data_IF_511567452510
#
_entry.id   IF_511567452510
#
_cell.length_a   1.000
_cell.length_b   1.000
_cell.length_c   1.000
_cell.angle_alpha   90.00
_cell.angle_beta   90.00
_cell.angle_gamma   90.00
#
_symmetry.space_group_name_H-M   'P 1'
#
loop_
_entity.id
_entity.type
_entity.pdbx_description
1 polymer ?
#
# COMPACT_ATOMS: atom_id res chain seq x y z
N UNK A 1 -28.74 26.62 -12.98
CA UNK A 1 -28.01 26.88 -13.72
C UNK A 1 -26.62 27.27 -12.58
N UNK A 2 -27.03 28.02 -11.91
CA UNK A 2 -25.68 28.26 -10.65
C UNK A 2 -26.35 27.46 -9.65
N UNK A 3 -27.52 27.07 -9.28
CA UNK A 3 -27.90 26.17 -8.27
C UNK A 3 -27.31 24.81 -8.36
N UNK A 4 -27.19 24.29 -9.78
CA UNK A 4 -26.55 23.10 -9.98
C UNK A 4 -24.80 22.94 -9.73
N UNK A 5 -24.52 24.27 -9.89
CA UNK A 5 -23.04 24.57 -9.48
C UNK A 5 -22.67 24.14 -7.90
N UNK A 6 -23.83 24.98 -6.89
CA UNK A 6 -23.77 24.68 -5.64
C UNK A 6 -23.89 23.37 -5.27
N UNK A 7 -24.96 22.46 -6.23
CA UNK A 7 -24.95 21.24 -6.03
C UNK A 7 -24.45 20.35 -5.86
N UNK A 8 -23.15 20.59 -6.72
CA UNK A 8 -21.93 20.01 -7.61
C UNK A 8 -20.72 20.17 -6.29
N UNK A 9 -20.25 21.69 -6.05
CA UNK A 9 -19.86 21.59 -4.76
C UNK A 9 -19.84 21.26 -3.48
N UNK A 10 -21.22 21.16 -2.93
CA UNK A 10 -21.49 20.37 -2.16
C UNK A 10 -20.70 18.63 -2.35
N UNK A 11 -21.14 18.58 -3.36
CA UNK A 11 -21.39 17.09 -3.48
C UNK A 11 -19.66 16.92 -3.98
N UNK A 12 -18.17 17.61 -4.22
CA UNK A 12 -17.10 17.72 -4.31
C UNK A 12 -16.74 17.71 -2.52
N UNK A 13 -17.39 18.39 -2.03
CA UNK A 13 -16.80 19.02 -0.82
C UNK A 13 -16.70 18.12 0.69
N UNK A 14 -17.60 16.84 0.33
CA UNK A 14 -18.10 16.33 1.55
C UNK A 14 -17.77 14.78 1.67
N UNK A 15 -17.53 14.45 0.23
CA UNK A 15 -17.58 12.99 0.16
C UNK A 15 -16.32 12.19 -0.19
N UNK A 16 -15.23 12.80 -0.41
CA UNK A 16 -13.58 12.61 -1.05
C UNK A 16 -12.97 12.16 0.35
N UNK A 17 -13.30 11.64 0.97
CA UNK A 17 -12.36 10.78 2.00
C UNK A 17 -10.90 10.32 1.28
N UNK A 18 -10.11 11.17 1.49
CA UNK A 18 -8.44 11.68 0.93
C UNK A 18 -7.92 10.43 0.22
N UNK A 19 -8.34 9.49 0.70
CA UNK A 19 -7.33 7.60 0.77
C UNK A 19 -8.76 6.33 0.17
N UNK A 20 -9.78 7.17 0.25
CA UNK A 20 -10.99 5.66 -0.19
C UNK A 20 -10.63 5.06 -1.21
N UNK A 21 -10.60 5.73 -2.01
CA UNK A 21 -10.01 5.04 -3.70
C UNK A 21 -8.62 4.73 -3.77
N UNK A 22 -7.64 4.93 -3.34
CA UNK A 22 -6.27 4.41 -3.05
C UNK A 22 -5.84 2.56 -2.46
N UNK A 23 -4.45 2.45 -3.54
CA UNK A 23 -3.82 1.36 -3.51
C UNK A 23 -2.50 1.52 -3.24
N UNK A 24 -2.13 0.88 -1.70
CA UNK A 24 -0.58 1.34 -1.65
C UNK A 24 -0.06 0.15 -2.30
N UNK A 25 1.24 0.56 -3.07
CA UNK A 25 2.08 -0.05 -3.48
C UNK A 25 3.69 -0.26 -2.97
N UNK A 26 4.01 -1.27 -1.94
CA UNK A 26 5.02 -1.01 -1.07
C UNK A 26 6.64 -1.82 -1.99
N UNK A 27 7.61 -1.30 -2.30
CA UNK A 27 9.26 -1.91 -2.58
C UNK A 27 9.76 -1.71 -1.67
N UNK A 28 10.21 -2.75 -0.73
CA UNK A 28 10.64 -2.98 0.90
C UNK A 28 12.15 -3.32 0.11
N UNK A 29 13.32 -2.40 -0.17
CA UNK A 29 14.83 -3.17 -0.66
C UNK A 29 15.54 -2.83 0.88
N UNK A 30 15.37 -4.16 1.58
CA UNK A 30 15.89 -4.26 3.22
C UNK A 30 18.11 -4.27 3.06
N UNK A 31 18.53 -4.27 1.42
CA UNK A 31 19.41 -4.39 1.16
C UNK A 31 19.91 -2.41 1.64
N UNK A 32 19.18 -1.52 1.21
CA UNK A 32 19.35 -0.34 1.05
C UNK A 32 18.41 0.62 1.89
N UNK A 33 17.78 -0.21 2.40
CA UNK A 33 16.68 0.68 3.79
C UNK A 33 17.22 0.18 4.99
N UNK A 34 17.56 1.24 5.94
CA UNK A 34 17.61 1.16 7.23
C UNK A 34 16.22 0.99 8.15
N UNK A 35 15.79 0.04 8.95
CA UNK A 35 14.88 -0.33 9.91
C UNK A 35 13.85 0.45 10.07
N UNK A 36 14.66 2.36 10.04
CA UNK A 36 13.45 3.20 10.16
C UNK A 36 12.82 3.87 9.19
N UNK A 37 13.31 3.41 7.98
CA UNK A 37 13.02 3.22 6.57
C UNK A 37 11.42 2.52 5.96
N UNK A 38 12.15 1.49 6.07
CA UNK A 38 11.49 -0.10 6.02
C UNK A 38 10.00 0.30 7.22
N UNK A 39 9.99 0.55 8.16
CA UNK A 39 9.20 0.92 9.34
C UNK A 39 8.11 1.72 8.65
N UNK A 40 8.55 2.82 8.54
CA UNK A 40 7.36 3.77 7.52
C UNK A 40 7.02 3.34 6.49
N UNK A 41 7.54 2.71 5.50
CA UNK A 41 7.09 2.85 3.94
C UNK A 41 5.94 1.33 4.40
N UNK A 42 6.11 0.42 5.35
CA UNK A 42 4.88 -0.71 5.76
C UNK A 42 3.81 0.31 6.64
N UNK A 43 4.39 1.26 7.48
CA UNK A 43 3.15 1.72 7.97
C UNK A 43 2.09 2.66 7.48
N UNK A 44 2.93 3.23 6.00
CA UNK A 44 2.16 3.60 5.12
C UNK A 44 1.20 2.88 4.04
N UNK A 45 1.83 2.19 3.75
CA UNK A 45 0.97 0.95 2.95
C UNK A 45 -0.32 0.64 3.92
N UNK A 46 0.25 0.35 5.58
CA UNK A 46 -1.60 -0.22 5.94
C UNK A 46 -2.05 0.90 6.27
N UNK A 47 -1.84 2.08 6.42
CA UNK A 47 -2.66 3.26 6.53
C UNK A 47 -3.98 3.09 5.55
N UNK A 48 -2.88 3.47 4.09
CA UNK A 48 -3.72 3.10 3.27
C UNK A 48 -5.39 2.28 3.21
N UNK A 49 -3.91 0.86 2.83
CA UNK A 49 -4.64 -0.62 3.06
C UNK A 49 -6.21 0.24 3.99
N UNK A 50 -6.04 0.49 5.16
CA UNK A 50 -7.29 0.64 6.31
C UNK A 50 -8.07 1.69 5.74
N UNK A 51 -8.24 3.01 4.95
CA UNK A 51 -8.38 3.54 4.57
C UNK A 51 -8.86 3.73 3.36
N UNK A 52 -8.78 2.53 2.66
CA UNK A 52 -9.12 2.14 1.54
C UNK A 52 -10.73 1.52 1.42
N UNK A 53 -11.65 2.02 1.20
CA UNK A 53 -13.26 1.76 0.93
C UNK A 53 -13.74 1.27 -0.48
N UNK A 54 -12.76 1.18 -1.71
CA UNK A 54 -13.07 0.99 -3.00
C UNK A 54 -12.84 -0.22 -3.12
N UNK A 55 -14.28 -1.52 -3.80
CA UNK A 55 -14.25 -2.46 -3.43
C UNK A 55 -12.95 -3.57 -4.15
N UNK A 56 -12.37 -2.82 -5.34
CA UNK A 56 -11.57 -3.86 -6.47
C UNK A 56 -10.58 -3.84 -5.53
N UNK A 57 -10.09 -3.10 -4.80
CA UNK A 57 -8.60 -3.09 -3.76
C UNK A 57 -8.83 -3.00 -2.52
N UNK A 58 -9.97 -2.83 -2.02
CA UNK A 58 -10.49 -3.04 -0.52
C UNK A 58 -9.54 -3.83 0.24
N UNK A 59 -8.37 -3.07 1.33
CA UNK A 59 -7.97 -4.17 1.79
C UNK A 59 -6.86 -5.12 1.22
N UNK A 60 -6.23 -4.64 0.08
CA UNK A 60 -4.98 -5.33 -0.84
C UNK A 60 -3.88 -4.21 -0.90
N UNK A 61 -2.52 -4.52 -1.13
CA UNK A 61 -1.34 -3.72 -1.36
C UNK A 61 -0.58 -4.80 -2.60
N UNK A 62 -0.51 -3.93 -3.79
CA UNK A 62 0.63 -4.47 -4.04
C UNK A 62 2.22 -4.56 -3.95
N UNK A 63 2.81 -5.81 -3.81
CA UNK A 63 4.41 -5.77 -3.35
C UNK A 63 5.00 -5.54 -4.57
N UNK A 64 6.49 -5.26 -5.06
CA UNK A 64 7.50 -5.78 -5.86
C UNK A 64 7.91 -6.60 -4.94
N UNK A 65 7.99 -8.11 -5.54
CA UNK A 65 8.07 -9.63 -5.21
C UNK A 65 9.31 -9.79 -4.81
N UNK A 66 9.95 -10.67 -4.13
CA UNK A 66 11.32 -10.94 -4.06
C UNK A 66 12.63 -11.01 -5.14
N UNK A 67 12.23 -11.48 -6.25
CA UNK A 67 12.95 -11.02 -7.57
C UNK A 67 12.99 -10.46 -8.49
N UNK A 68 14.35 -10.05 -8.83
CA UNK A 68 13.85 -9.27 -10.28
C UNK A 68 13.30 -9.69 -11.65
N UNK A 69 12.65 -10.93 -11.55
CA UNK A 69 11.93 -11.50 -13.01
C UNK A 69 10.25 -12.03 -12.56
N UNK A 70 10.24 -11.40 -11.21
CA UNK A 70 8.94 -11.50 -10.66
C UNK A 70 7.62 -10.45 -10.79
N UNK A 71 6.87 -10.32 -11.16
CA UNK A 71 5.50 -9.03 -11.55
C UNK A 71 5.44 -8.88 -9.95
N UNK A 72 4.83 -7.72 -10.08
CA UNK A 72 4.42 -7.08 -9.09
C UNK A 72 2.87 -7.81 -8.77
N UNK A 73 2.50 -8.07 -7.20
CA UNK A 73 1.76 -9.11 -6.69
C UNK A 73 0.86 -7.81 -5.90
N UNK A 74 -0.13 -8.35 -6.17
CA UNK A 74 -1.82 -7.76 -5.66
C UNK A 74 -1.69 -9.12 -4.35
N UNK A 75 -1.71 -8.56 -2.60
CA UNK A 75 -1.74 -9.47 -1.71
C UNK A 75 -3.05 -8.39 -1.06
N UNK A 76 -3.95 -10.35 -0.60
CA UNK A 76 -4.69 -9.27 0.56
C UNK A 76 -3.98 -9.57 1.78
N UNK A 77 -3.70 -8.51 2.24
CA UNK A 77 -3.70 -8.34 4.17
C UNK A 77 -4.02 -9.42 4.76
N UNK A 78 -3.12 -10.21 5.15
CA UNK A 78 -4.00 -11.42 6.67
C UNK A 78 -3.61 -10.61 7.68
N UNK A 79 -4.83 -11.15 8.97
CA UNK A 79 -4.49 -11.15 10.28
C UNK A 79 -5.34 -9.68 11.17
N UNK A 80 -5.54 -9.45 12.13
CA UNK A 80 -6.68 -8.62 12.44
C UNK A 80 -5.66 -7.44 13.43
N UNK A 81 -4.66 -8.53 14.15
CA UNK A 81 -4.01 -7.21 14.85
C UNK A 81 -2.64 -6.39 13.91
N UNK A 82 -2.66 -5.36 14.53
CA UNK A 82 -1.23 -4.46 13.48
C UNK A 82 -0.12 -5.38 13.51
N UNK A 83 0.43 -5.96 14.73
CA UNK A 83 1.76 -6.69 14.33
C UNK A 83 1.55 -7.61 13.57
N UNK A 84 0.52 -8.25 13.25
CA UNK A 84 0.50 -9.58 12.30
C UNK A 84 0.48 -9.05 10.43
N UNK A 85 -0.41 -7.75 10.42
CA UNK A 85 -0.73 -6.76 9.04
C UNK A 85 1.18 -6.38 9.39
N UNK A 86 1.45 -5.88 9.93
CA UNK A 86 2.88 -5.57 9.97
C UNK A 86 4.07 -6.45 9.13
N UNK A 87 4.27 -7.60 10.13
CA UNK A 87 4.87 -8.17 9.60
C UNK A 87 4.48 -9.05 8.05
N UNK A 88 3.21 -9.26 7.83
CA UNK A 88 2.79 -9.86 6.75
C UNK A 88 3.73 -8.83 5.75
N UNK A 89 3.09 -7.61 5.42
CA UNK A 89 3.50 -6.74 4.70
C UNK A 89 5.06 -6.52 4.47
N UNK A 90 5.66 -6.34 5.96
CA UNK A 90 7.42 -6.28 5.57
C UNK A 90 7.68 -7.61 4.79
N UNK A 91 7.06 -8.80 5.20
CA UNK A 91 7.48 -9.85 4.55
C UNK A 91 7.44 -10.34 2.88
N UNK A 92 6.27 -9.55 2.88
CA UNK A 92 5.88 -10.36 1.26
C UNK A 92 6.34 -9.11 0.28
N UNK A 93 6.39 -7.34 0.68
CA UNK A 93 6.88 -6.48 0.08
C UNK A 93 8.17 -6.56 -0.07
N UNK A 94 9.09 -7.49 0.83
CA UNK A 94 10.52 -7.52 1.10
C UNK A 94 11.09 -7.92 -0.39
N UNK A 95 11.65 -7.21 -1.23
CA UNK A 95 12.85 -7.60 -2.40
C UNK A 95 14.07 -8.25 -1.65
N UNK A 96 14.39 -9.92 -1.64
CA UNK A 96 16.16 -10.05 -1.67
C UNK A 96 16.67 -10.13 -2.79
N UNK A 97 17.86 -9.59 -2.50
CA UNK A 97 18.89 -9.50 -3.67
C UNK A 97 19.41 -11.45 -3.48
N UNK A 98 18.92 -11.66 -4.35
CA UNK A 98 20.47 -13.07 -4.14
C UNK A 98 21.55 -11.96 -4.08
N UNK A 99 22.61 -13.06 -3.40
CA UNK A 99 24.08 -12.36 -3.03
C UNK A 99 25.07 -12.90 -3.87
N UNK A 100 24.53 -13.73 -4.91
CA UNK A 100 25.30 -14.39 -5.78
C UNK A 100 25.64 -14.83 -7.43
N UNK A 101 25.01 -12.81 -7.53
CA UNK A 101 25.25 -11.98 -9.11
C UNK A 101 26.21 -11.22 -8.85
N UNK A 102 27.19 -11.55 -8.67
CA UNK A 102 28.89 -10.40 -8.89
C UNK A 102 28.42 -9.92 -10.18
N UNK A 103 28.35 -8.46 -10.50
CA UNK A 103 28.34 -7.87 -11.89
C UNK A 103 29.96 -7.79 -12.18
#
# INVERSE_FOLDING_TARGET
MVEDMYLKEQKQGEGLGKFKNCLAVCNITTSFMGEPAIELVVRLGILVFELSEEPAWKRKVIGLGPLPNQLPLLHSIQGDELKSKYEFVKRTCSRKRNRDVNF
#
